data_IF_908175996003
#
_entry.id   IF_908175996003
#
_cell.length_a   1.000
_cell.length_b   1.000
_cell.length_c   1.000
_cell.angle_alpha   90.00
_cell.angle_beta   90.00
_cell.angle_gamma   90.00
#
_symmetry.space_group_name_H-M   'P 1'
#
loop_
_entity.id
_entity.type
_entity.pdbx_description
1 polymer ?
#
# COMPACT_ATOMS: atom_id res chain seq x y z
N UNK A 1 9.92 3.25 1.07
CA UNK A 1 10.25 2.43 -0.30
C UNK A 1 9.83 1.62 -1.09
N UNK A 2 8.67 0.49 0.18
CA UNK A 2 8.02 -0.10 -0.43
C UNK A 2 6.74 0.05 -1.41
N UNK A 3 6.51 0.89 -1.74
CA UNK A 3 5.50 1.39 -2.24
C UNK A 3 5.72 1.61 -3.83
N UNK A 4 7.07 1.82 -4.31
CA UNK A 4 7.78 1.82 -5.69
C UNK A 4 8.23 0.56 -6.41
N UNK A 5 8.13 -0.24 -5.48
CA UNK A 5 8.42 -1.64 -5.93
C UNK A 5 6.95 -2.12 -6.42
N UNK A 6 5.81 -1.72 -6.74
CA UNK A 6 4.71 -2.33 -6.71
C UNK A 6 4.91 -2.61 -8.05
N UNK A 7 5.17 -1.99 -8.99
CA UNK A 7 5.21 -2.53 -10.20
C UNK A 7 6.00 -3.75 -11.11
N UNK A 8 7.00 -3.67 -10.22
CA UNK A 8 8.13 -4.83 -10.13
C UNK A 8 7.52 -5.83 -9.68
N UNK A 9 6.78 -6.07 -8.88
CA UNK A 9 6.43 -6.91 -7.86
C UNK A 9 5.81 -7.59 -9.08
N UNK A 10 4.58 -7.10 -9.28
CA UNK A 10 3.15 -7.29 -10.11
C UNK A 10 4.14 -7.82 -11.79
N UNK A 11 5.03 -7.75 -12.50
CA UNK A 11 5.52 -7.70 -13.35
C UNK A 11 6.41 -9.16 -12.89
N UNK A 12 7.07 -9.30 -12.03
CA UNK A 12 7.37 -10.54 -11.52
C UNK A 12 6.92 -11.61 -11.34
N UNK A 13 5.62 -11.58 -10.48
CA UNK A 13 4.73 -12.09 -9.98
C UNK A 13 4.51 -12.98 -11.56
N UNK A 14 3.52 -12.02 -12.43
CA UNK A 14 3.07 -12.42 -13.72
C UNK A 14 3.95 -13.19 -14.42
N UNK A 15 5.45 -12.98 -14.82
CA UNK A 15 6.19 -13.59 -15.18
C UNK A 15 6.69 -14.97 -14.35
N UNK A 16 6.74 -15.43 -13.25
CA UNK A 16 7.28 -16.72 -12.24
C UNK A 16 6.39 -17.41 -11.85
N UNK A 17 4.48 -17.01 -12.26
CA UNK A 17 3.10 -17.55 -11.39
C UNK A 17 3.49 -17.97 -10.23
N UNK A 18 4.42 -17.18 -9.62
CA UNK A 18 4.35 -17.52 -8.03
C UNK A 18 3.41 -15.98 -7.21
N UNK A 19 1.79 -16.51 -6.68
CA UNK A 19 1.35 -15.49 -6.47
C UNK A 19 1.53 -14.97 -4.78
N UNK A 20 2.62 -15.70 -3.95
CA UNK A 20 2.46 -15.98 -2.87
C UNK A 20 3.83 -14.94 -2.75
N UNK A 21 4.45 -14.67 -3.39
CA UNK A 21 4.74 -13.09 -3.66
C UNK A 21 4.46 -12.30 -3.59
N UNK A 22 3.25 -11.73 -4.33
CA UNK A 22 2.66 -10.82 -4.14
C UNK A 22 1.65 -10.51 -2.61
N UNK A 23 1.93 -11.43 -1.99
CA UNK A 23 0.82 -12.13 -0.56
C UNK A 23 2.50 -11.31 0.20
N UNK A 24 3.14 -11.84 0.08
CA UNK A 24 4.44 -11.21 1.10
C UNK A 24 4.52 -9.42 0.33
N UNK A 25 4.60 -9.17 -0.82
CA UNK A 25 4.73 -7.84 -1.06
C UNK A 25 3.46 -6.93 0.06
N UNK A 26 1.94 -7.25 -0.23
CA UNK A 26 0.98 -6.60 0.23
C UNK A 26 1.35 -6.61 1.88
N UNK A 27 1.90 -7.66 2.34
CA UNK A 27 2.27 -7.65 3.86
C UNK A 27 2.88 -7.08 4.18
N UNK A 28 4.32 -6.93 3.52
CA UNK A 28 4.89 -5.81 3.86
C UNK A 28 4.74 -4.51 4.09
N UNK A 29 3.96 -4.09 2.69
CA UNK A 29 3.13 -2.62 2.86
C UNK A 29 2.04 -2.60 3.88
N UNK A 30 1.08 -2.83 3.86
CA UNK A 30 0.59 -3.16 5.17
C UNK A 30 1.58 -2.67 6.80
N UNK A 31 2.00 -3.50 6.68
CA UNK A 31 3.41 -3.09 8.20
C UNK A 31 3.80 -2.07 8.06
N UNK A 32 4.37 -1.56 6.93
CA UNK A 32 4.94 -0.13 6.74
C UNK A 32 4.23 1.10 6.75
N UNK A 33 3.03 0.76 6.23
CA UNK A 33 1.81 1.96 6.45
C UNK A 33 1.52 1.89 8.02
N UNK A 34 1.20 0.97 8.53
CA UNK A 34 0.82 0.72 10.32
C UNK A 34 1.66 1.58 10.77
N UNK A 35 3.44 1.31 10.45
CA UNK A 35 3.96 1.98 11.04
C UNK A 35 4.14 4.08 11.12
N UNK A 36 4.01 3.58 9.83
CA UNK A 36 4.22 5.18 9.41
C UNK A 36 2.53 5.66 10.07
N UNK A 37 1.40 5.27 10.35
CA UNK A 37 0.32 5.99 10.32
C UNK A 37 0.30 5.90 12.20
N UNK A 38 1.07 5.27 12.79
CA UNK A 38 1.27 4.94 14.34
C UNK A 38 2.10 6.77 14.19
N UNK A 39 3.33 6.57 13.84
CA UNK A 39 4.30 7.31 14.39
C UNK A 39 4.22 8.97 13.35
N UNK A 40 3.51 9.03 12.13
CA UNK A 40 3.13 10.29 11.63
C UNK A 40 1.90 10.56 11.50
N UNK A 41 1.44 11.68 12.28
CA UNK A 41 -0.03 12.03 12.31
C UNK A 41 -0.36 12.58 11.50
N UNK A 42 -1.41 12.01 10.27
CA UNK A 42 -1.66 12.72 9.17
C UNK A 42 -2.76 13.77 9.43
N UNK A 43 -4.00 13.88 10.21
CA UNK A 43 -4.87 14.60 10.21
C UNK A 43 -4.60 15.97 10.91
N UNK A 44 -3.52 15.71 12.15
CA UNK A 44 -3.43 16.37 13.30
C UNK A 44 -1.58 17.18 12.88
N UNK A 45 -1.28 16.68 11.69
CA UNK A 45 -0.30 17.44 10.98
C UNK A 45 -0.16 18.97 11.49
N UNK A 46 1.40 19.30 11.91
CA UNK A 46 1.32 20.83 12.20
C UNK A 46 1.23 21.84 10.99
N UNK A 47 1.17 21.83 9.79
CA UNK A 47 0.98 22.40 8.52
C UNK A 47 0.34 21.97 7.39
N UNK A 48 -0.22 22.57 6.72
CA UNK A 48 -1.43 21.59 5.57
C UNK A 48 -0.80 21.15 4.37
N UNK A 49 1.14 21.57 4.12
CA UNK A 49 1.35 20.91 3.14
C UNK A 49 1.80 19.70 3.55
N UNK A 50 2.82 19.38 4.96
CA UNK A 50 2.88 18.03 5.38
C UNK A 50 1.11 17.13 5.20
N UNK A 51 0.50 17.81 5.47
CA UNK A 51 -1.11 17.07 5.79
C UNK A 51 -1.60 16.40 4.71
N UNK A 52 -1.32 17.17 3.48
CA UNK A 52 -1.33 17.50 2.14
C UNK A 52 -0.98 15.80 1.74
N UNK A 53 0.73 15.91 1.82
CA UNK A 53 1.61 15.01 1.63
C UNK A 53 1.54 13.62 2.39
N UNK A 54 1.42 13.53 3.67
CA UNK A 54 0.59 12.51 4.33
C UNK A 54 -0.50 11.62 3.83
N UNK A 55 -1.65 12.47 3.39
CA UNK A 55 -2.58 12.38 2.99
C UNK A 55 -2.60 11.76 1.48
N UNK A 56 -1.60 12.32 0.53
CA UNK A 56 -1.66 11.65 -0.75
C UNK A 56 -0.71 10.25 -0.73
N UNK A 57 0.07 9.66 0.54
CA UNK A 57 0.95 8.50 0.75
C UNK A 57 -0.30 7.82 1.07
N UNK A 58 -1.33 7.91 1.90
CA UNK A 58 -2.35 6.88 2.20
C UNK A 58 -3.20 6.79 1.05
N UNK A 59 -3.85 7.59 0.22
CA UNK A 59 -4.33 7.62 -0.76
C UNK A 59 -3.82 6.43 -1.98
N UNK A 60 -2.39 6.65 -2.36
CA UNK A 60 -1.56 6.02 -2.55
C UNK A 60 -1.52 4.54 -2.14
N UNK A 61 -0.95 4.20 -1.25
CA UNK A 61 -1.12 3.03 -0.06
C UNK A 61 -2.51 1.86 -0.58
N UNK A 62 -3.81 2.81 -0.06
CA UNK A 62 -4.80 2.46 -0.64
C UNK A 62 -5.10 1.30 -1.81
N UNK A 63 -4.93 2.83 -2.90
CA UNK A 63 -5.09 1.88 -3.80
C UNK A 63 -3.67 0.73 -4.92
N UNK A 64 -2.71 0.89 -4.06
CA UNK A 64 -1.79 -0.06 -3.95
C UNK A 64 -2.46 -1.77 -3.29
N UNK A 65 -3.14 -1.49 -2.25
CA UNK A 65 -3.45 -2.59 -1.89
C UNK A 65 -4.45 -2.93 -2.36
N UNK A 66 -5.71 -2.23 -2.72
CA UNK A 66 -7.25 -2.62 -3.52
C UNK A 66 -6.58 -3.35 -4.88
N UNK A 67 -5.86 -2.95 -5.58
CA UNK A 67 -5.09 -3.39 -6.86
C UNK A 67 -4.57 -4.60 -6.59
N UNK A 68 -3.53 -4.65 -5.78
CA UNK A 68 -2.89 -5.73 -5.74
C UNK A 68 -3.44 -6.81 -5.00
N UNK A 69 -4.88 -6.78 -4.24
CA UNK A 69 -5.51 -8.08 -3.73
C UNK A 69 -6.84 -7.98 -4.88
N UNK A 70 -7.11 -7.25 -5.41
CA UNK A 70 -7.93 -7.63 -6.99
C UNK A 70 -6.82 -8.36 -7.71
N UNK A 71 -5.73 -7.93 -7.94
CA UNK A 71 -4.90 -9.48 -9.01
C UNK A 71 -4.81 -10.93 -8.02
N UNK A 72 -5.10 -10.56 -6.91
CA UNK A 72 -5.22 -12.14 -6.21
C UNK A 72 -6.60 -12.72 -6.24
N UNK A 73 -7.52 -12.10 -6.77
CA UNK A 73 -9.29 -12.57 -6.89
C UNK A 73 -10.02 -12.08 -5.65
N UNK A 74 -9.10 -11.57 -4.38
CA UNK A 74 -9.65 -10.68 -3.28
C UNK A 74 -10.07 -9.76 -3.45
N UNK A 75 -11.77 -9.48 -3.02
CA UNK A 75 -12.47 -8.04 -3.40
C UNK A 75 -12.71 -7.26 -1.85
N UNK A 76 -12.66 -6.13 -2.28
CA UNK A 76 -12.03 -5.31 -0.60
C UNK A 76 -13.43 -4.61 -0.56
N UNK A 77 -13.38 -4.12 0.53
CA UNK A 77 -14.68 -3.39 0.93
C UNK A 77 -14.09 -2.00 1.65
N UNK A 78 -14.92 -0.74 1.81
CA UNK A 78 -14.46 0.47 2.09
C UNK A 78 -14.15 0.72 3.78
N UNK A 79 -15.12 -0.04 4.75
CA UNK A 79 -15.22 -0.25 6.10
C UNK A 79 -15.31 -1.70 6.50
N UNK A 80 -14.32 -1.96 7.21
CA UNK A 80 -14.35 -2.76 8.32
C UNK A 80 -15.18 -2.89 9.75
#
# INVERSE_FOLDING_TARGET
>A
LVLLRYPSTVAAVGRTLEPHRMCGYLYELAVAFSRFFEHCPVLKAGDDATRRSRLRLCGLTSRVLVDGLDCLGIETIDRM
#
